data_IF_428050312793
#
_entry.id   IF_428050312793
#
_cell.length_a   1.000
_cell.length_b   1.000
_cell.length_c   1.000
_cell.angle_alpha   90.00
_cell.angle_beta   90.00
_cell.angle_gamma   90.00
#
_symmetry.space_group_name_H-M   'P 1'
#
loop_
_entity.id
_entity.type
_entity.pdbx_description
1 polymer ?
#
# COMPACT_ATOMS: atom_id res chain seq x y z
N UNK A 1 -17.36 -16.86 6.74
CA UNK A 1 -16.97 -15.42 6.89
C UNK A 1 -15.96 -15.42 7.54
N UNK A 2 -14.73 -15.28 6.79
CA UNK A 2 -13.25 -15.18 7.28
C UNK A 2 -12.27 -14.21 6.56
N UNK A 3 -12.33 -13.62 5.24
CA UNK A 3 -11.79 -13.45 4.49
C UNK A 3 -11.06 -12.06 4.79
N UNK A 4 -12.18 -11.31 5.33
CA UNK A 4 -11.75 -9.95 5.71
C UNK A 4 -10.68 -10.02 7.12
N UNK A 5 -9.96 -10.41 7.48
CA UNK A 5 -8.84 -10.01 8.58
C UNK A 5 -8.03 -10.39 8.03
N UNK A 6 -7.56 -11.52 7.05
CA UNK A 6 -6.21 -11.05 6.23
C UNK A 6 -6.33 -10.06 5.00
N UNK A 7 -7.21 -9.93 4.22
CA UNK A 7 -7.03 -9.18 3.57
C UNK A 7 -6.59 -7.52 4.05
N UNK A 8 -7.33 -7.11 5.62
CA UNK A 8 -6.73 -5.83 6.32
C UNK A 8 -5.18 -5.75 6.77
N UNK A 9 -4.67 -6.81 6.76
CA UNK A 9 -3.28 -7.22 6.82
C UNK A 9 -2.60 -6.87 5.56
N UNK A 10 -2.80 -7.26 4.87
CA UNK A 10 -2.02 -7.46 3.34
C UNK A 10 -2.07 -5.98 2.66
N UNK A 11 -3.22 -5.20 3.16
CA UNK A 11 -3.82 -3.70 2.85
C UNK A 11 -2.39 -2.78 3.11
N UNK A 12 -1.40 -3.60 4.80
CA UNK A 12 -0.47 -2.90 5.19
C UNK A 12 0.65 -2.57 4.07
N UNK A 13 0.77 -3.89 3.24
CA UNK A 13 1.95 -3.68 2.45
C UNK A 13 2.08 -2.23 1.60
N UNK A 14 0.68 -2.17 1.29
CA UNK A 14 0.30 -0.49 0.67
C UNK A 14 0.90 0.76 1.64
N UNK A 15 1.83 1.30 0.85
CA UNK A 15 2.23 2.73 1.41
C UNK A 15 1.14 3.63 0.90
N UNK A 16 0.26 4.60 1.57
CA UNK A 16 -0.55 5.31 1.60
C UNK A 16 -0.29 6.84 1.43
N UNK A 17 -0.39 7.45 0.30
CA UNK A 17 -0.27 8.40 -0.66
C UNK A 17 0.76 8.05 -1.27
N UNK A 18 1.52 7.11 -1.82
CA UNK A 18 2.32 6.57 -2.53
C UNK A 18 1.61 6.75 -4.09
N UNK A 19 0.53 6.89 -4.22
CA UNK A 19 0.30 6.65 -5.62
C UNK A 19 0.24 7.20 -6.67
N UNK A 20 1.27 7.75 -7.44
CA UNK A 20 1.59 9.15 -8.08
C UNK A 20 2.05 8.62 -9.94
N UNK A 21 1.64 9.31 -10.85
CA UNK A 21 1.84 10.09 -12.08
C UNK A 21 3.27 10.18 -12.40
N UNK A 22 4.01 9.10 -13.18
CA UNK A 22 5.20 9.33 -13.50
C UNK A 22 5.70 9.12 -14.55
N UNK A 23 7.20 9.23 -15.59
CA UNK A 23 7.35 9.39 -17.12
C UNK A 23 7.42 7.73 -17.19
N UNK A 24 7.33 7.02 -16.18
CA UNK A 24 7.43 5.17 -16.47
C UNK A 24 5.97 4.55 -16.52
N UNK A 25 4.87 5.52 -16.05
CA UNK A 25 3.54 5.17 -16.00
C UNK A 25 2.86 5.70 -14.83
N UNK A 26 1.94 4.48 -14.09
CA UNK A 26 1.70 5.04 -12.75
C UNK A 26 2.28 4.38 -11.58
N UNK A 27 3.09 4.47 -10.34
CA UNK A 27 3.43 4.15 -9.27
C UNK A 27 3.10 4.11 -8.26
N UNK A 28 3.31 2.93 -7.29
CA UNK A 28 2.93 2.97 -6.14
C UNK A 28 3.90 2.02 -5.39
N UNK A 29 3.89 2.48 -3.92
CA UNK A 29 4.94 1.60 -3.33
C UNK A 29 4.39 0.35 -2.19
N UNK A 30 4.96 -0.34 -2.14
CA UNK A 30 4.41 -1.24 -1.38
C UNK A 30 5.61 -2.09 -0.42
N UNK A 31 5.27 -2.23 0.92
CA UNK A 31 6.38 -2.40 2.20
C UNK A 31 6.25 -3.39 2.56
N UNK A 32 6.97 -4.58 2.88
CA UNK A 32 7.00 -6.05 3.46
C UNK A 32 7.04 -5.55 4.73
N UNK A 33 6.04 -5.72 5.45
CA UNK A 33 5.42 -5.22 6.63
C UNK A 33 5.11 -6.32 7.68
N UNK A 34 5.15 -7.69 7.09
CA UNK A 34 4.05 -8.81 7.68
C UNK A 34 5.87 -9.68 7.95
N UNK A 35 6.08 -10.46 7.00
CA UNK A 35 7.27 -11.79 7.29
C UNK A 35 8.03 -11.59 6.15
N UNK A 36 9.36 -12.09 6.03
CA UNK A 36 10.57 -12.35 5.41
C UNK A 36 9.70 -13.57 4.55
N UNK A 37 9.56 -13.56 3.52
CA UNK A 37 9.12 -14.53 2.48
C UNK A 37 9.04 -14.12 0.87
N UNK A 38 9.54 -16.17 -0.14
CA UNK A 38 9.31 -15.95 -1.18
C UNK A 38 8.17 -15.92 -1.96
N UNK A 39 8.02 -14.60 -2.90
CA UNK A 39 6.96 -13.97 -3.39
C UNK A 39 7.34 -15.17 -4.58
N UNK A 40 6.09 -16.21 -4.66
CA UNK A 40 6.51 -16.89 -6.69
C UNK A 40 5.04 -16.28 -7.35
N UNK A 41 5.09 -14.77 -7.17
CA UNK A 41 4.22 -14.22 -8.64
C UNK A 41 3.03 -13.57 -8.30
N UNK A 42 2.96 -12.25 -9.10
CA UNK A 42 1.88 -11.55 -8.63
C UNK A 42 0.48 -12.20 -9.51
N UNK A 43 -0.03 -12.10 -9.24
CA UNK A 43 -1.35 -12.99 -9.49
C UNK A 43 -2.79 -12.02 -10.07
N UNK A 44 -2.75 -10.99 -10.01
CA UNK A 44 -3.26 -9.59 -10.20
C UNK A 44 -3.20 -8.52 -9.64
N UNK A 45 -3.37 -7.39 -10.89
CA UNK A 45 -2.99 -6.15 -10.36
C UNK A 45 -4.29 -5.52 -11.52
N UNK A 46 -5.53 -4.79 -10.55
CA UNK A 46 -6.43 -3.89 -11.61
C UNK A 46 -6.55 -2.54 -10.41
N UNK A 47 -6.63 -1.59 -11.40
CA UNK A 47 -6.40 -0.16 -11.05
C UNK A 47 -8.26 -0.13 -11.92
N UNK A 48 -8.92 0.78 -10.84
CA UNK A 48 -10.35 1.00 -11.39
C UNK A 48 -11.29 0.16 -11.87
N UNK A 49 -10.83 -1.50 -11.66
CA UNK A 49 -12.05 -2.05 -12.08
C UNK A 49 -11.16 -2.96 -13.38
N UNK A 50 -9.73 -1.88 -14.20
CA UNK A 50 -9.16 -2.31 -15.03
C UNK A 50 -8.11 -2.81 -15.07
N UNK A 51 -8.00 -4.93 -15.56
CA UNK A 51 -6.90 -5.50 -15.02
C UNK A 51 -5.62 -4.77 -15.63
N UNK A 52 -3.92 -4.96 -15.49
CA UNK A 52 -3.12 -4.76 -15.91
C UNK A 52 -2.42 -5.97 -16.19
N UNK A 53 -1.77 -6.23 -17.16
CA UNK A 53 -1.16 -7.25 -18.12
C UNK A 53 0.10 -7.59 -16.88
N UNK A 54 0.45 -8.16 -17.23
CA UNK A 54 1.57 -9.11 -15.56
C UNK A 54 3.22 -8.73 -16.25
N UNK A 55 3.20 -8.48 -17.90
CA UNK A 55 4.20 -7.91 -18.46
C UNK A 55 4.36 -6.39 -18.75
N UNK A 56 3.28 -5.56 -18.21
CA UNK A 56 3.29 -4.09 -17.91
C UNK A 56 3.34 -3.93 -16.31
N UNK A 57 3.68 -4.68 -15.74
CA UNK A 57 3.76 -4.64 -14.00
C UNK A 57 5.47 -4.47 -13.75
N UNK A 58 5.98 -4.09 -13.66
CA UNK A 58 7.07 -4.07 -13.01
C UNK A 58 7.56 -3.84 -11.53
N UNK A 59 8.44 -4.85 -10.70
CA UNK A 59 8.59 -4.05 -9.43
C UNK A 59 10.04 -3.84 -9.31
N UNK A 60 10.24 -2.69 -9.00
CA UNK A 60 11.52 -2.32 -8.26
C UNK A 60 12.31 -2.65 -6.75
N UNK A 61 13.45 -2.95 -6.58
CA UNK A 61 14.03 -3.23 -5.44
C UNK A 61 14.46 -2.00 -4.67
N UNK A 62 14.58 -2.05 -3.27
CA UNK A 62 15.43 -1.59 -2.74
C UNK A 62 16.74 -1.00 -3.36
N UNK A 63 17.79 -1.88 -3.73
CA UNK A 63 18.98 -2.12 -4.11
C UNK A 63 18.86 -1.94 -5.88
N UNK A 64 17.88 -1.35 -6.70
CA UNK A 64 17.65 -1.12 -7.66
C UNK A 64 17.17 -2.03 -8.84
N UNK A 65 17.67 -3.23 -8.49
CA UNK A 65 17.06 -4.77 -8.78
C UNK A 65 15.28 -4.15 -9.20
N UNK A 66 15.40 -4.97 -10.89
CA UNK A 66 13.99 -4.71 -11.31
C UNK A 66 13.49 -6.20 -12.12
N UNK A 67 12.09 -6.23 -11.95
CA UNK A 67 11.29 -7.61 -12.26
C UNK A 67 10.30 -7.07 -12.96
N UNK A 68 10.06 -7.97 -13.83
CA UNK A 68 8.45 -7.99 -14.68
C UNK A 68 7.93 -8.99 -13.94
N UNK A 69 6.61 -8.80 -13.89
CA UNK A 69 5.68 -9.64 -12.39
C UNK A 69 5.71 -11.19 -13.87
N UNK A 70 5.68 -11.08 -14.09
CA UNK A 70 6.29 -12.32 -15.05
C UNK A 70 6.95 -13.23 -15.14
N UNK A 71 8.05 -12.53 -14.78
CA UNK A 71 9.60 -13.05 -14.45
C UNK A 71 9.53 -13.88 -12.66
N UNK A 72 8.46 -13.47 -12.14
CA UNK A 72 8.72 -14.06 -10.98
C UNK A 72 7.41 -15.14 -10.75
N UNK A 73 7.90 -16.34 -10.31
CA UNK A 73 7.01 -17.49 -10.91
C UNK A 73 7.58 -18.92 -9.34
N UNK A 74 7.14 -19.57 -9.11
CA UNK A 74 7.10 -20.68 -8.30
C UNK A 74 9.04 -20.97 -8.68
N UNK A 75 9.38 -21.34 -9.74
CA UNK A 75 10.80 -21.65 -10.14
C UNK A 75 11.40 -20.97 -10.18
N UNK A 76 11.29 -19.59 -9.80
CA UNK A 76 12.28 -18.65 -9.83
C UNK A 76 11.25 -17.19 -9.07
N UNK A 77 11.03 -17.42 -7.63
CA UNK A 77 10.74 -16.66 -6.67
C UNK A 77 11.72 -15.63 -6.34
N UNK A 78 10.93 -14.35 -5.78
CA UNK A 78 11.17 -13.16 -5.57
C UNK A 78 11.68 -13.27 -3.66
N UNK A 79 12.80 -13.12 -3.44
CA UNK A 79 12.84 -13.46 -1.94
C UNK A 79 13.02 -11.19 -1.90
N UNK A 80 12.01 -11.26 -0.48
CA UNK A 80 11.49 -9.93 0.20
C UNK A 80 11.83 -10.11 1.72
N UNK A 81 12.68 -9.13 1.54
CA UNK A 81 13.29 -8.92 3.78
C UNK A 81 12.27 -8.63 3.99
N UNK A 82 11.81 -8.57 5.62
CA UNK A 82 10.78 -7.98 6.56
C UNK A 82 11.67 -6.39 6.07
N UNK A 83 10.27 -5.05 6.19
CA UNK A 83 10.53 -4.24 5.74
C UNK A 83 10.87 -3.46 4.57
N UNK A 84 11.44 -4.10 3.72
CA UNK A 84 11.95 -3.86 2.18
C UNK A 84 10.72 -3.31 1.65
N UNK A 85 10.74 -2.33 1.33
CA UNK A 85 9.82 -1.27 -0.27
C UNK A 85 10.39 -1.54 -1.08
N UNK A 86 9.12 -2.11 -2.12
CA UNK A 86 8.93 -2.15 -3.36
C UNK A 86 7.83 -1.22 -4.14
N UNK A 87 8.98 -0.44 -4.96
CA UNK A 87 8.55 0.35 -6.15
C UNK A 87 7.67 -0.43 -6.83
N UNK A 88 6.29 -0.08 -7.28
CA UNK A 88 5.44 -0.80 -8.46
C UNK A 88 5.17 -0.07 -9.50
N UNK A 89 5.34 -0.75 -10.56
CA UNK A 89 5.27 0.38 -11.78
C UNK A 89 4.14 -0.30 -12.46
N UNK A 90 3.49 0.22 -13.32
CA UNK A 90 2.42 0.25 -14.11
C UNK A 90 2.87 0.74 -15.50
N UNK A 91 2.79 0.67 -16.43
CA UNK A 91 2.85 0.66 -17.77
C UNK A 91 1.65 0.80 -18.24
N UNK A 92 0.77 2.09 -17.94
CA UNK A 92 -0.26 2.52 -18.54
C UNK A 92 -0.39 3.90 -18.50
N UNK A 93 -1.91 4.42 -19.18
CA UNK A 93 -2.36 5.87 -19.05
C UNK A 93 -2.32 6.27 -17.61
N UNK A 94 -1.45 7.45 -17.67
CA UNK A 94 -1.76 8.09 -16.31
C UNK A 94 -2.98 8.69 -15.32
N UNK A 95 -3.02 8.55 -14.37
CA UNK A 95 -4.50 8.48 -13.36
C UNK A 95 -4.64 10.40 -13.44
N UNK A 96 -6.38 10.10 -13.12
CA UNK A 96 -6.68 11.54 -13.31
C UNK A 96 -6.78 11.68 -11.93
N UNK A 97 -7.27 13.23 -11.55
CA UNK A 97 -6.98 13.76 -10.44
C UNK A 97 -8.34 13.10 -9.56
N UNK A 98 -8.07 12.66 -7.94
CA UNK A 98 -8.94 11.91 -7.42
C UNK A 98 -8.31 10.88 -6.70
N UNK A 99 -9.57 9.87 -6.09
CA UNK A 99 -9.60 8.53 -5.78
C UNK A 99 -9.63 7.42 -6.58
N UNK A 100 -8.43 6.28 -6.58
CA UNK A 100 -8.74 5.50 -7.05
C UNK A 100 -8.48 4.04 -6.20
N UNK A 101 -9.31 2.98 -6.91
CA UNK A 101 -9.43 1.79 -6.20
C UNK A 101 -8.20 0.68 -6.85
N UNK A 102 -7.27 0.47 -5.81
CA UNK A 102 -6.18 -0.09 -6.60
C UNK A 102 -6.44 -1.97 -6.20
N UNK A 103 -6.51 -2.94 -6.85
CA UNK A 103 -6.60 -4.43 -6.35
C UNK A 103 -4.99 -5.25 -6.90
N UNK A 104 -4.58 -5.83 -5.44
CA UNK A 104 -3.19 -6.45 -5.79
C UNK A 104 -3.37 -7.85 -5.03
N UNK A 105 -2.95 -8.43 -6.27
CA UNK A 105 -2.90 -10.17 -5.44
C UNK A 105 -1.78 -10.71 -5.99
N UNK A 106 -0.86 -11.52 -5.16
CA UNK A 106 0.79 -12.15 -4.67
C UNK A 106 0.05 -13.65 -4.97
N UNK A 107 1.32 -14.42 -4.96
CA UNK A 107 1.51 -15.85 -4.35
C UNK A 107 3.01 -16.04 -3.77
N UNK A 108 2.27 -16.50 -2.53
CA UNK A 108 3.67 -16.13 -1.60
C UNK A 108 3.98 -17.68 -0.86
N UNK A 109 5.04 -18.16 -0.91
CA UNK A 109 5.44 -19.36 -0.26
C UNK A 109 4.92 -19.65 1.07
N UNK A 110 4.14 -21.29 0.76
CA UNK A 110 3.76 -21.73 2.45
C UNK A 110 2.09 -20.51 2.67
N UNK A 111 1.74 -19.64 2.07
CA UNK A 111 0.87 -18.72 2.35
C UNK A 111 -0.38 -19.27 1.57
N UNK A 112 -0.02 -18.86 -0.28
CA UNK A 112 -0.49 -19.17 -1.27
C UNK A 112 -1.21 -17.79 -1.72
N UNK A 113 -2.18 -18.02 -2.39
CA UNK A 113 -2.83 -16.60 -2.97
C UNK A 113 -3.27 -15.46 -1.68
N UNK A 114 -2.85 -14.49 -1.98
CA UNK A 114 -3.62 -13.47 -0.60
C UNK A 114 -3.46 -12.31 -1.82
N UNK A 115 -4.30 -11.22 -1.28
CA UNK A 115 -4.59 -9.74 -2.15
C UNK A 115 -5.32 -9.31 -1.19
N UNK A 116 -5.40 -7.53 -1.37
CA UNK A 116 -5.79 -6.61 -0.92
C UNK A 116 -6.58 -5.47 -2.05
N UNK A 117 -7.45 -4.94 -1.88
CA UNK A 117 -8.27 -3.99 -1.96
C UNK A 117 -8.14 -2.89 -1.10
N UNK A 118 -7.38 -1.84 -1.50
CA UNK A 118 -7.27 -0.08 -1.54
C UNK A 118 -7.61 1.27 -2.23
N UNK A 119 -7.82 2.09 -1.82
CA UNK A 119 -8.34 3.48 -2.31
C UNK A 119 -6.87 3.83 -1.91
N UNK A 120 -5.92 5.02 -2.92
CA UNK A 120 -5.52 5.68 -2.60
C UNK A 120 -5.98 7.73 -3.99
N UNK A 121 -5.31 8.26 -2.86
CA UNK A 121 -5.73 9.83 -3.99
C UNK A 121 -4.47 10.25 -4.74
N UNK A 122 -4.82 10.32 -6.04
CA UNK A 122 -3.81 11.70 -7.07
C UNK A 122 -4.19 12.43 -6.63
N UNK A 123 -3.05 13.88 -6.20
CA UNK A 123 -2.97 14.76 -6.12
C UNK A 123 -2.77 15.64 -7.15
N UNK A 124 -3.22 17.08 -6.88
CA UNK A 124 -2.26 18.39 -7.61
C UNK A 124 -0.96 17.99 -7.71
N UNK A 125 -0.42 17.81 -6.25
CA UNK A 125 1.23 17.37 -6.20
C UNK A 125 1.69 15.94 -7.10
N UNK A 126 1.26 14.95 -7.21
CA UNK A 126 1.49 13.78 -7.39
C UNK A 126 0.78 13.44 -9.53
N UNK A 127 0.40 14.54 -9.85
CA UNK A 127 0.83 15.08 -11.33
C UNK A 127 2.10 14.70 -11.91
N UNK A 128 2.30 14.35 -13.15
CA UNK A 128 3.22 14.07 -13.98
C UNK A 128 3.75 15.51 -14.14
N UNK A 129 5.14 16.04 -13.80
CA UNK A 129 5.55 17.39 -13.37
C UNK A 129 6.80 17.71 -13.99
N UNK A 130 7.17 17.02 -15.36
CA UNK A 130 8.52 17.16 -16.14
C UNK A 130 9.08 18.97 -16.72
N UNK A 131 10.35 18.94 -16.60
CA UNK A 131 10.65 19.83 -17.32
C UNK A 131 10.82 19.25 -19.06
N UNK A 132 9.79 19.95 -20.11
CA UNK A 132 10.26 19.56 -21.36
C UNK A 132 11.23 20.02 -21.86
N UNK A 133 11.98 20.84 -21.85
CA UNK A 133 13.26 21.11 -22.58
C UNK A 133 14.62 19.52 -22.03
N UNK A 134 14.15 18.79 -21.52
CA UNK A 134 14.94 17.53 -21.02
C UNK A 134 14.71 16.39 -22.44
N UNK A 135 13.53 16.82 -22.89
CA UNK A 135 13.54 15.66 -24.19
C UNK A 135 12.92 16.06 -25.41
N UNK A 136 13.59 15.39 -26.47
CA UNK A 136 13.09 15.63 -27.53
C UNK A 136 11.91 15.86 -28.03
N UNK A 137 11.13 16.14 -28.89
CA UNK A 137 10.30 16.74 -29.61
C UNK A 137 9.08 15.60 -29.88
N UNK A 138 9.91 14.25 -29.84
CA UNK A 138 9.26 12.77 -30.18
C UNK A 138 9.15 12.93 -28.87
N UNK A 139 9.80 12.68 -27.76
CA UNK A 139 10.03 11.79 -26.79
C UNK A 139 8.34 12.43 -25.74
N UNK A 140 8.98 13.99 -25.80
CA UNK A 140 7.90 14.83 -25.60
C UNK A 140 6.38 14.63 -26.15
N UNK A 141 6.24 14.09 -27.23
CA UNK A 141 4.89 13.83 -27.56
C UNK A 141 4.41 12.28 -27.64
N UNK A 142 5.34 11.65 -27.48
CA UNK A 142 4.68 10.51 -26.53
C UNK A 142 4.27 10.23 -25.19
N UNK A 143 5.21 11.03 -24.38
CA UNK A 143 4.97 11.31 -23.32
C UNK A 143 3.59 11.77 -22.90
N UNK A 144 3.30 12.66 -23.72
CA UNK A 144 2.05 13.92 -23.81
C UNK A 144 0.96 12.45 -24.22
N UNK A 145 1.08 11.98 -25.08
CA UNK A 145 0.09 11.25 -25.78
C UNK A 145 -0.54 10.51 -24.48
N UNK A 146 0.36 9.62 -23.88
CA UNK A 146 -0.09 8.88 -22.17
C UNK A 146 -0.69 9.90 -21.08
N UNK A 147 -0.50 11.24 -21.28
CA UNK A 147 -1.43 11.95 -20.34
C UNK A 147 -2.61 12.09 -20.40
N UNK A 148 -3.53 11.50 -19.92
CA UNK A 148 -5.20 12.00 -20.02
C UNK A 148 -5.66 13.13 -19.27
N UNK A 149 -4.77 13.48 -17.90
CA UNK A 149 -5.43 14.66 -17.46
C UNK A 149 -4.85 16.00 -17.89
N UNK A 150 -6.02 17.05 -18.12
CA UNK A 150 -6.20 17.57 -18.54
C UNK A 150 -4.65 19.12 -17.30
N UNK A 151 -4.50 18.86 -15.97
CA UNK A 151 -4.17 19.87 -15.20
C UNK A 151 -2.37 19.78 -15.57
N UNK A 152 -2.06 18.29 -15.89
CA UNK A 152 -0.85 17.66 -16.51
C UNK A 152 -0.86 18.27 -17.57
N UNK A 153 -1.27 18.06 -18.97
CA UNK A 153 -1.12 18.90 -19.78
C UNK A 153 -1.00 20.13 -19.75
N UNK A 154 -1.99 21.04 -19.29
CA UNK A 154 -1.70 22.34 -19.15
C UNK A 154 -0.45 23.08 -18.57
N UNK A 155 0.08 22.37 -17.66
CA UNK A 155 1.23 22.40 -16.47
C UNK A 155 2.22 22.26 -17.68
N UNK A 156 2.49 20.89 -18.59
CA UNK A 156 3.75 20.86 -19.45
C UNK A 156 3.51 21.85 -20.50
N UNK A 157 2.36 22.34 -21.28
CA UNK A 157 2.33 23.33 -22.09
C UNK A 157 3.04 24.71 -21.95
N UNK A 158 2.76 25.31 -20.35
CA UNK A 158 2.84 26.06 -19.52
C UNK A 158 4.62 26.47 -19.69
N UNK A 159 4.98 25.37 -19.23
CA UNK A 159 7.05 24.78 -19.08
C UNK A 159 7.70 24.99 -20.34
N UNK A 160 6.96 24.21 -21.37
CA UNK A 160 7.06 24.45 -22.68
C UNK A 160 6.82 25.94 -23.74
N UNK A 161 5.99 26.68 -22.99
CA UNK A 161 6.42 28.27 -23.86
C UNK A 161 7.25 28.76 -22.67
N UNK A 162 7.27 28.50 -21.56
CA UNK A 162 8.09 29.90 -20.77
C UNK A 162 9.94 29.18 -20.79
N UNK A 163 10.25 27.91 -21.32
CA UNK A 163 11.01 27.63 -21.75
C UNK A 163 11.68 27.39 -23.17
N UNK A 164 11.99 26.17 -23.88
CA UNK A 164 12.33 25.76 -24.80
C UNK A 164 11.37 26.93 -26.23
N UNK A 165 10.18 26.90 -26.09
CA UNK A 165 8.94 27.46 -26.74
C UNK A 165 9.27 26.98 -27.99
N UNK A 166 9.03 25.33 -28.23
CA UNK A 166 9.29 24.67 -29.66
C UNK A 166 7.59 24.57 -30.37
N UNK A 167 7.35 25.81 -31.53
CA UNK A 167 6.28 26.06 -31.76
C UNK A 167 6.01 23.92 -32.37
N UNK A 168 6.19 22.99 -32.48
CA UNK A 168 5.46 21.85 -32.59
C UNK A 168 5.39 21.21 -31.94
N UNK A 169 5.72 21.12 -30.36
CA UNK A 169 5.79 21.01 -29.44
C UNK A 169 4.06 21.41 -29.02
N UNK A 170 4.09 22.70 -28.47
CA UNK A 170 3.55 23.77 -28.58
C UNK A 170 2.11 23.33 -29.20
N UNK A 171 1.94 22.93 -30.23
CA UNK A 171 0.52 22.63 -30.60
C UNK A 171 0.15 21.78 -30.48
N UNK A 172 1.04 20.62 -30.56
CA UNK A 172 0.84 19.14 -30.40
C UNK A 172 -0.37 19.17 -28.97
N UNK A 173 0.62 19.94 -27.69
CA UNK A 173 0.04 19.70 -26.30
C UNK A 173 -1.10 20.49 -26.33
N UNK A 174 -1.74 21.46 -27.19
CA UNK A 174 -2.58 22.20 -27.36
C UNK A 174 -3.78 21.23 -27.85
N UNK A 175 -3.71 20.78 -28.95
CA UNK A 175 -4.18 19.77 -29.34
C UNK A 175 -4.54 18.56 -28.73
N UNK A 176 -3.51 18.39 -27.85
CA UNK A 176 -3.90 17.08 -26.52
C UNK A 176 -4.79 17.85 -25.42
N UNK A 177 -4.85 18.62 -24.89
CA UNK A 177 -5.10 19.49 -24.38
C UNK A 177 -7.13 19.75 -24.60
N UNK A 178 -6.92 20.40 -25.84
CA UNK A 178 -8.47 20.46 -26.51
C UNK A 178 -8.62 19.16 -25.97
N UNK A 179 -8.21 17.86 -26.54
CA UNK A 179 -8.71 16.97 -26.48
C UNK A 179 -8.97 16.19 -25.80
N UNK A 180 -8.60 16.43 -24.08
CA UNK A 180 -8.58 16.06 -23.32
C UNK A 180 -10.24 16.49 -22.55
N UNK A 181 -10.88 15.28 -21.98
CA UNK A 181 -11.86 15.89 -21.72
C UNK A 181 -11.88 16.47 -20.14
N UNK A 182 -12.27 17.40 -19.51
CA UNK A 182 -12.39 18.11 -17.96
C UNK A 182 -13.34 16.49 -17.42
N UNK A 183 -12.59 16.85 -16.12
CA UNK A 183 -13.61 16.10 -15.10
C UNK A 183 -14.62 15.88 -14.93
N UNK A 184 -15.84 15.18 -15.06
CA UNK A 184 -17.19 14.66 -14.83
C UNK A 184 -17.25 15.43 -13.85
N UNK A 185 -18.68 15.77 -13.91
CA UNK A 185 -19.59 15.96 -11.97
C UNK A 185 -19.47 14.63 -11.25
N UNK A 186 -19.08 13.73 -11.77
CA UNK A 186 -19.15 12.46 -11.08
C UNK A 186 -18.13 12.01 -10.51
N UNK A 187 -16.68 12.68 -11.33
CA UNK A 187 -15.43 11.74 -11.09
C UNK A 187 -14.87 13.04 -9.92
N UNK A 188 -15.21 14.47 -9.67
CA UNK A 188 -15.16 15.56 -9.13
C UNK A 188 -15.70 15.34 -7.24
N UNK A 189 -16.62 13.94 -7.73
CA UNK A 189 -17.22 13.55 -6.03
C UNK A 189 -16.99 12.73 -6.33
N UNK A 190 -16.52 11.93 -6.62
CA UNK A 190 -15.72 10.33 -6.20
C UNK A 190 -14.81 10.34 -5.31
N UNK A 191 -14.56 11.92 -4.66
CA UNK A 191 -13.44 12.01 -3.41
C UNK A 191 -13.76 10.85 -2.34
N UNK A 192 -14.89 10.15 -2.41
CA UNK A 192 -15.26 9.25 -1.37
C UNK A 192 -14.08 8.17 -1.38
N UNK A 193 -13.36 7.09 -0.69
CA UNK A 193 -12.48 6.13 -0.67
C UNK A 193 -14.22 5.03 -1.14
N UNK A 194 -13.67 3.90 -1.72
CA UNK A 194 -14.43 2.90 -1.81
C UNK A 194 -14.43 2.20 -0.61
N UNK A 195 -13.29 2.46 0.16
CA UNK A 195 -13.01 1.52 1.46
C UNK A 195 -13.39 2.04 2.53
N UNK A 196 -14.40 2.03 3.09
CA UNK A 196 -14.87 2.74 4.53
C UNK A 196 -13.97 2.45 5.62
N UNK A 197 -12.57 2.75 5.91
CA UNK A 197 -12.36 3.30 7.55
C UNK A 197 -10.90 3.53 7.20
N UNK A 198 -11.53 4.87 7.54
CA UNK A 198 -10.71 5.92 7.81
C UNK A 198 -9.99 5.75 9.60
N UNK A 199 -11.33 5.44 10.59
CA UNK A 199 -11.31 5.11 11.86
C UNK A 199 -10.53 4.54 12.69
N UNK A 200 -10.04 3.26 11.75
CA UNK A 200 -9.13 2.34 12.43
C UNK A 200 -8.23 2.35 12.07
N UNK A 201 -7.42 3.08 11.20
CA UNK A 201 -6.32 3.20 10.92
C UNK A 201 -5.44 4.02 12.19
N UNK A 202 -5.90 4.94 12.63
CA UNK A 202 -5.20 5.80 13.69
C UNK A 202 -4.74 5.04 14.88
N UNK A 203 -5.68 4.56 15.34
CA UNK A 203 -5.71 3.39 16.71
C UNK A 203 -4.71 1.80 16.64
N UNK A 204 -4.65 1.63 14.57
CA UNK A 204 -4.08 0.34 14.90
C UNK A 204 -2.28 0.67 14.38
N UNK A 205 -2.29 2.27 13.71
CA UNK A 205 -0.78 2.80 14.03
C UNK A 205 -0.09 2.96 15.27
N UNK A 206 -0.97 3.78 16.31
CA UNK A 206 -0.97 3.79 17.84
C UNK A 206 -0.54 2.36 18.23
N UNK A 207 -1.01 1.31 18.20
CA UNK A 207 -0.90 -0.39 18.79
C UNK A 207 0.40 -0.64 17.61
N UNK A 208 0.49 -0.22 16.97
CA UNK A 208 2.03 -0.72 16.08
C UNK A 208 3.20 -0.31 16.80
N UNK A 209 3.28 1.15 16.91
CA UNK A 209 4.26 1.65 17.63
C UNK A 209 4.13 1.29 19.02
N UNK A 210 3.37 0.79 19.43
CA UNK A 210 2.97 0.42 20.85
C UNK A 210 3.07 -1.43 21.51
N UNK A 211 2.89 -2.11 20.31
CA UNK A 211 3.18 -3.70 20.66
C UNK A 211 4.48 -4.07 19.38
N UNK A 212 4.89 -3.45 19.26
CA UNK A 212 6.65 -2.92 19.03
C UNK A 212 6.98 -4.59 17.99
N UNK A 213 5.95 -5.16 17.15
CA UNK A 213 5.80 -5.74 16.38
C UNK A 213 4.29 -6.24 15.70
N UNK A 214 4.99 -6.40 14.31
CA UNK A 214 3.72 -6.87 13.16
C UNK A 214 2.62 -8.08 13.83
N UNK A 215 3.47 -9.19 14.16
CA UNK A 215 2.92 -10.44 14.54
C UNK A 215 2.06 -10.04 15.85
N UNK A 216 2.74 -9.03 16.44
CA UNK A 216 2.04 -8.79 17.84
C UNK A 216 1.00 -8.24 18.06
N UNK A 217 0.38 -7.50 16.87
CA UNK A 217 0.03 -6.56 16.16
C UNK A 217 -1.19 -7.49 15.84
N UNK A 218 -0.87 -8.60 14.86
CA UNK A 218 -2.09 -9.54 14.29
C UNK A 218 -2.16 -10.53 15.48
N UNK A 219 -1.67 -11.33 16.33
CA UNK A 219 -2.43 -11.66 17.11
C UNK A 219 -3.31 -10.83 17.81
N UNK A 220 -2.67 -9.63 18.87
CA UNK A 220 -3.62 -9.39 19.42
C UNK A 220 -5.21 -8.41 18.87
N UNK A 221 -4.89 -8.30 17.42
CA UNK A 221 -6.37 -7.97 17.36
C UNK A 221 -7.44 -9.23 16.81
N UNK A 222 -6.53 -9.91 16.31
CA UNK A 222 -7.04 -11.53 16.19
C UNK A 222 -8.06 -12.17 17.61
N UNK A 223 -7.34 -12.05 18.88
CA UNK A 223 -7.90 -12.23 20.21
C UNK A 223 -8.92 -11.02 20.45
N UNK A 224 -8.77 -9.67 20.22
CA UNK A 224 -10.07 -8.48 20.25
C UNK A 224 -11.18 -8.57 19.35
N UNK A 225 -10.88 -9.12 18.08
CA UNK A 225 -11.99 -9.58 17.23
C UNK A 225 -13.08 -10.85 18.26
N UNK A 226 -12.13 -11.74 18.34
CA UNK A 226 -12.63 -13.20 19.08
C UNK A 226 -13.75 -12.68 20.22
N UNK A 227 -12.69 -11.64 21.30
CA UNK A 227 -12.88 -11.46 22.29
C UNK A 227 -12.30 -12.24 23.06
N UNK A 228 -11.86 -13.80 23.27
CA UNK A 228 -11.37 -14.84 23.62
C UNK A 228 -11.03 -15.89 22.58
N UNK A 229 -9.73 -16.50 22.54
CA UNK A 229 -9.50 -17.94 22.28
C UNK A 229 -8.07 -18.33 22.46
N UNK A 230 -8.52 -19.98 22.50
CA UNK A 230 -7.55 -20.51 22.18
C UNK A 230 -6.09 -20.12 21.20
N UNK A 231 -4.69 -20.67 21.61
CA UNK A 231 -3.77 -20.71 20.55
C UNK A 231 -4.19 -21.29 18.91
N UNK A 232 -4.54 -22.38 19.27
CA UNK A 232 -5.39 -22.85 17.99
C UNK A 232 -6.27 -22.28 17.22
N UNK A 233 -7.18 -21.90 18.10
CA UNK A 233 -8.33 -21.10 17.10
C UNK A 233 -7.79 -19.52 16.32
N UNK A 234 -6.57 -18.68 17.01
CA UNK A 234 -6.08 -17.68 16.76
C UNK A 234 -5.37 -17.89 15.95
N UNK A 235 -4.52 -18.78 15.94
CA UNK A 235 -3.69 -19.47 14.62
C UNK A 235 -4.78 -19.79 13.78
N UNK A 236 -5.56 -20.46 13.52
CA UNK A 236 -6.22 -20.41 12.31
C UNK A 236 -6.83 -19.41 11.58
N UNK A 237 -6.59 -18.04 12.23
CA UNK A 237 -7.33 -16.77 11.78
C UNK A 237 -6.57 -15.94 11.89
N UNK A 238 -5.11 -16.27 11.69
CA UNK A 238 -3.76 -15.49 11.51
C UNK A 238 -2.96 -15.97 10.36
N UNK A 239 -2.32 -15.57 9.93
CA UNK A 239 -1.07 -15.59 9.21
C UNK A 239 0.30 -16.52 9.93
N UNK A 240 0.21 -16.61 10.99
CA UNK A 240 0.80 -17.16 12.08
C UNK A 240 1.08 -18.65 12.54
N UNK A 241 1.85 -19.47 13.07
CA UNK A 241 2.03 -20.08 13.61
C UNK A 241 1.28 -20.66 14.61
N UNK A 242 1.08 -21.83 14.71
CA UNK A 242 0.40 -22.44 16.14
C UNK A 242 1.49 -21.45 17.60
N UNK A 243 2.59 -22.35 17.57
CA UNK A 243 4.04 -22.05 18.23
C UNK A 243 3.95 -20.75 18.43
N UNK A 244 4.01 -19.64 17.26
CA UNK A 244 4.14 -18.41 17.38
C UNK A 244 3.39 -17.78 17.95
N UNK A 245 1.99 -17.95 17.51
CA UNK A 245 0.71 -17.28 18.01
C UNK A 245 0.92 -17.40 19.59
N UNK A 246 1.14 -18.59 20.20
CA UNK A 246 1.18 -19.07 21.32
C UNK A 246 2.45 -18.59 22.19
N UNK A 247 3.52 -18.16 21.59
CA UNK A 247 4.58 -17.42 22.41
C UNK A 247 4.08 -16.15 22.74
N UNK A 248 3.65 -14.93 21.54
CA UNK A 248 3.10 -14.07 21.56
C UNK A 248 2.12 -13.99 23.04
N UNK A 249 1.02 -15.05 22.96
CA UNK A 249 0.11 -14.90 23.68
C UNK A 249 0.62 -15.01 25.36
N UNK A 250 1.90 -15.52 25.93
CA UNK A 250 2.74 -15.51 26.64
C UNK A 250 3.05 -14.57 27.16
N UNK A 251 3.59 -13.27 26.15
CA UNK A 251 4.22 -12.54 26.13
C UNK A 251 3.45 -11.35 26.44
N UNK A 252 2.35 -11.35 26.18
CA UNK A 252 1.13 -10.38 26.14
C UNK A 252 0.79 -10.68 27.70
N UNK A 253 0.21 -11.85 28.20
CA UNK A 253 0.24 -12.42 29.48
C UNK A 253 1.34 -11.76 30.39
N UNK A 254 3.13 -11.85 30.23
CA UNK A 254 3.81 -11.20 30.93
C UNK A 254 3.58 -9.86 31.25
N UNK A 255 3.34 -8.82 29.75
CA UNK A 255 3.36 -7.67 30.11
C UNK A 255 1.92 -7.09 30.44
N UNK A 256 0.82 -7.86 30.99
CA UNK A 256 -0.16 -7.58 31.61
C UNK A 256 -0.81 -7.06 30.26
N UNK A 257 -0.91 -7.32 28.93
CA UNK A 257 -1.54 -7.05 27.89
C UNK A 257 -3.11 -8.24 27.72
N UNK A 258 -2.43 -9.57 28.26
CA UNK A 258 -3.25 -10.48 27.71
C UNK A 258 -3.33 -11.25 28.89
N UNK A 259 -4.60 -11.94 29.38
CA UNK A 259 -5.75 -12.63 30.68
C UNK A 259 -5.58 -14.28 29.88
N UNK A 260 -5.09 -15.31 30.69
CA UNK A 260 -5.61 -16.40 30.27
C UNK A 260 -6.34 -17.15 31.27
N UNK A 261 -7.69 -17.79 30.52
CA UNK A 261 -8.57 -17.99 31.33
C UNK A 261 -8.44 -19.52 31.47
N UNK A 262 -9.63 -20.41 32.09
CA UNK A 262 -8.90 -21.53 33.12
C UNK A 262 -9.37 -22.86 31.75
N UNK A 263 -9.75 -22.46 30.84
CA UNK A 263 -10.26 -23.33 29.48
C UNK A 263 -8.90 -23.03 29.06
N UNK A 264 -8.06 -22.47 29.18
CA UNK A 264 -6.72 -21.96 28.17
C UNK A 264 -7.00 -20.66 26.32
N UNK A 265 -8.00 -20.17 26.50
CA UNK A 265 -8.72 -19.33 26.14
C UNK A 265 -8.17 -18.30 26.41
N UNK A 266 -7.38 -17.23 25.45
CA UNK A 266 -6.92 -15.84 26.26
C UNK A 266 -7.55 -14.67 25.78
N UNK A 267 -7.88 -13.53 26.31
CA UNK A 267 -8.30 -12.46 26.21
C UNK A 267 -7.62 -11.09 26.26
N UNK A 268 -7.15 -10.13 25.46
CA UNK A 268 -6.50 -8.97 25.74
C UNK A 268 -6.84 -7.79 26.08
N UNK A 269 -6.03 -6.83 26.70
CA UNK A 269 -6.89 -5.66 27.42
C UNK A 269 -7.36 -4.81 26.25
N UNK A 270 -8.20 -3.95 26.68
CA UNK A 270 -9.00 -2.98 25.42
C UNK A 270 -7.50 -2.11 24.91
N UNK A 271 -7.63 -1.43 24.09
CA UNK A 271 -6.81 -0.79 22.93
C UNK A 271 -6.72 0.27 24.10
N UNK A 272 -7.41 1.21 24.11
CA UNK A 272 -7.19 2.55 25.01
C UNK A 272 -5.91 1.82 26.64
N UNK A 273 -6.65 0.61 27.44
CA UNK A 273 -5.48 0.26 28.54
C UNK A 273 -4.38 -0.13 27.91
N UNK A 274 -4.23 -0.59 26.68
CA UNK A 274 -2.68 -0.92 26.34
C UNK A 274 -1.75 0.29 26.10
N UNK A 275 -2.70 1.52 25.17
CA UNK A 275 -1.85 2.80 25.22
C UNK A 275 -1.50 3.28 26.44
N UNK A 276 -2.40 3.51 27.07
CA UNK A 276 -2.34 3.85 28.31
C UNK A 276 -1.27 3.56 29.14
N UNK A 277 -0.84 1.90 29.41
CA UNK A 277 0.26 1.56 29.98
C UNK A 277 1.42 2.08 29.50
N UNK A 278 1.60 2.27 27.97
CA UNK A 278 2.93 2.62 27.25
C UNK A 278 2.86 3.83 27.72
N UNK A 279 2.16 4.38 27.73
CA UNK A 279 2.27 6.22 28.41
C UNK A 279 2.64 6.04 29.44
N UNK A 280 2.39 5.47 30.39
CA UNK A 280 2.52 5.47 31.68
C UNK A 280 4.04 4.76 32.35
N UNK A 281 4.49 4.06 31.62
CA UNK A 281 5.76 3.47 31.23
C UNK A 281 6.70 4.39 30.82
N UNK A 282 6.56 5.42 29.53
CA UNK A 282 7.79 6.16 28.95
C UNK A 282 7.77 7.24 29.73
N UNK A 283 6.36 7.52 30.93
CA UNK A 283 6.79 8.58 31.77
C UNK A 283 7.35 7.97 33.05
N UNK A 284 7.62 6.76 33.34
CA UNK A 284 7.70 7.09 34.66
C UNK A 284 9.23 6.40 34.25
N UNK A 285 10.18 5.55 32.63
CA UNK A 285 11.51 5.82 32.20
C UNK A 285 11.81 6.70 32.41
N UNK A 286 11.28 8.31 31.64
CA UNK A 286 11.73 9.50 31.87
C UNK A 286 11.83 10.07 32.63
N UNK A 287 10.99 9.47 34.04
CA UNK A 287 11.52 10.22 35.50
C UNK A 287 12.14 9.46 36.14
N UNK A 288 12.31 8.41 35.55
CA UNK A 288 13.88 8.17 36.32
C UNK A 288 15.24 8.04 35.89
N UNK A 289 15.32 8.90 34.81
CA UNK A 289 16.50 9.19 33.71
C UNK A 289 16.87 10.42 34.23
N UNK A 290 15.97 11.61 34.68
CA UNK A 290 16.20 12.71 35.12
C UNK A 290 16.65 12.75 36.85
#
# INVERSE_FOLDING_TARGET
MAPRVIEQYLERLFTWESLENTERGVEFELKNRLIEAEFEGVTTVVVDGEPIAAEDVTLVLSDEERYTADEITPDAPLELDLAETVQVILERDRLRLGVHELEVGLRVEGYGEVGFTTDDEVRTEDLLDVDPGEYTVAELRELAAAVTEPESLERLLARERDGPDRTTAVEFLEGRLEAAEPLSAEEMVRSEPTTKDTGSSIVNDLLVEVLESPQRVSVYLTVQTLGAGTPEEIAGRTLLPENTVRSTLEDFESEDLADRGEDGEYSVASPVSVLQKRQKDLWSILRSTL
#
